data_IF_302229956166
#
_entry.id   IF_302229956166
#
_cell.length_a   1.000
_cell.length_b   1.000
_cell.length_c   1.000
_cell.angle_alpha   90.00
_cell.angle_beta   90.00
_cell.angle_gamma   90.00
#
_symmetry.space_group_name_H-M   'P 1'
#
loop_
_entity.id
_entity.type
_entity.pdbx_description
1 polymer ?
#
# COMPACT_ATOMS: atom_id res chain seq x y z
N UNK A 1 17.14 10.14 10.86
CA UNK A 1 16.76 9.09 9.93
C UNK A 1 14.94 10.26 9.93
N UNK A 2 15.18 10.27 7.98
CA UNK A 2 13.70 10.56 7.81
C UNK A 2 12.94 9.80 8.26
N UNK A 3 11.53 10.32 8.53
CA UNK A 3 10.47 9.55 9.07
C UNK A 3 9.96 9.23 7.98
N UNK A 4 9.01 8.05 7.35
CA UNK A 4 7.89 7.60 6.51
C UNK A 4 6.68 7.03 7.13
N UNK A 5 5.81 7.42 6.49
CA UNK A 5 4.75 6.65 6.46
C UNK A 5 3.80 5.53 5.60
N UNK A 6 3.64 4.11 6.39
CA UNK A 6 3.38 3.15 5.15
C UNK A 6 1.82 2.96 5.77
N UNK A 7 1.65 2.79 4.59
CA UNK A 7 -0.06 2.67 4.80
C UNK A 7 -0.51 1.24 3.63
N UNK A 8 -1.73 0.22 4.75
CA UNK A 8 -2.10 -0.75 4.33
C UNK A 8 -2.94 -1.38 4.02
N UNK A 9 -3.70 -1.11 2.31
CA UNK A 9 -4.86 -1.35 2.10
C UNK A 9 -5.34 -2.61 1.80
N UNK A 10 -5.92 -3.43 2.50
CA UNK A 10 -6.60 -4.68 2.10
C UNK A 10 -8.34 -4.59 1.92
N UNK A 11 -8.31 -5.26 0.92
CA UNK A 11 -10.17 -5.93 0.79
C UNK A 11 -9.88 -6.96 0.58
N UNK A 12 -10.45 -8.12 1.36
CA UNK A 12 -10.58 -9.27 0.95
C UNK A 12 -12.43 -9.57 0.69
N UNK A 13 -11.98 -10.62 -0.96
CA UNK A 13 -13.25 -10.83 -0.98
C UNK A 13 -14.65 -11.75 -0.45
N UNK A 14 -15.61 -10.45 -0.34
CA UNK A 14 -16.64 -10.78 0.27
C UNK A 14 -16.89 -9.92 1.11
N UNK A 15 -15.49 -9.57 1.97
CA UNK A 15 -15.68 -8.39 2.87
C UNK A 15 -16.56 -7.09 2.28
N UNK A 16 -17.35 -6.85 3.24
CA UNK A 16 -18.11 -5.09 2.60
C UNK A 16 -17.10 -3.97 3.07
N UNK A 17 -15.91 -3.97 3.76
CA UNK A 17 -15.16 -2.85 3.61
C UNK A 17 -13.94 -3.15 3.40
N UNK A 18 -12.67 -2.05 2.95
CA UNK A 18 -11.72 -2.47 3.56
C UNK A 18 -11.01 -1.99 4.74
N UNK A 19 -9.81 -2.89 4.84
CA UNK A 19 -8.99 -2.51 5.97
C UNK A 19 -7.59 -1.46 5.67
N UNK A 20 -7.54 -0.59 6.36
CA UNK A 20 -6.64 0.73 6.52
C UNK A 20 -5.69 0.69 7.58
N UNK A 21 -4.43 0.47 7.47
CA UNK A 21 -3.74 0.01 8.92
C UNK A 21 -2.67 1.35 8.59
N UNK A 22 -2.11 2.10 9.34
CA UNK A 22 -0.71 2.60 9.27
C UNK A 22 0.15 2.47 10.46
N UNK A 23 1.50 3.11 9.99
CA UNK A 23 2.70 2.78 10.96
C UNK A 23 3.58 4.11 10.62
N UNK A 24 4.06 4.34 11.34
CA UNK A 24 5.44 5.57 11.15
C UNK A 24 6.16 4.93 11.56
N UNK A 25 7.63 5.34 10.58
CA UNK A 25 9.05 4.79 11.62
C UNK A 25 10.06 5.74 10.69
N UNK A 26 11.15 5.59 11.44
CA UNK A 26 12.20 6.23 10.95
C UNK A 26 13.21 5.22 9.82
N UNK A 27 13.46 6.03 8.36
CA UNK A 27 14.44 4.78 7.51
C UNK A 27 15.73 6.40 7.09
N UNK A 28 16.59 5.37 6.43
CA UNK A 28 17.39 5.91 6.02
C UNK A 28 17.28 7.07 4.68
N UNK A 29 16.22 6.35 4.12
CA UNK A 29 16.15 6.83 2.30
C UNK A 29 14.98 5.90 1.85
N UNK A 30 14.52 6.21 0.95
CA UNK A 30 13.11 6.30 0.43
C UNK A 30 13.19 4.81 -0.26
N UNK A 31 14.29 4.50 -0.57
CA UNK A 31 14.74 2.45 -0.91
C UNK A 31 14.78 1.56 0.40
N UNK A 32 15.17 2.08 1.14
CA UNK A 32 15.24 1.84 2.41
C UNK A 32 13.68 1.42 2.48
N UNK A 33 12.82 2.13 2.92
CA UNK A 33 11.46 2.43 3.36
C UNK A 33 10.81 1.52 1.74
N UNK A 34 10.44 1.66 0.70
CA UNK A 34 10.46 0.79 0.01
C UNK A 34 10.36 -0.86 -0.45
N UNK A 35 12.00 -0.84 0.50
CA UNK A 35 12.42 -2.60 0.55
C UNK A 35 11.54 -2.92 1.62
N UNK A 36 11.32 -2.33 3.03
CA UNK A 36 10.96 -2.34 4.06
C UNK A 36 9.47 -3.08 3.78
N UNK A 37 8.46 -1.94 2.99
CA UNK A 37 7.19 -2.00 2.22
C UNK A 37 7.11 -3.22 2.03
N UNK A 38 8.13 -3.42 0.48
CA UNK A 38 8.22 -4.82 -0.11
C UNK A 38 8.14 -5.70 0.81
N UNK A 39 9.05 -6.00 1.83
CA UNK A 39 8.50 -7.37 2.55
C UNK A 39 7.16 -7.62 3.57
N UNK A 40 6.84 -6.45 3.70
CA UNK A 40 5.36 -6.01 4.53
C UNK A 40 4.50 -6.77 2.99
N UNK A 41 4.68 -6.21 1.90
CA UNK A 41 3.31 -6.89 0.88
C UNK A 41 3.80 -8.65 0.90
N UNK A 42 4.91 -8.65 0.64
CA UNK A 42 5.66 -10.13 0.41
C UNK A 42 4.73 -11.40 1.43
N UNK A 43 4.74 -10.57 2.66
CA UNK A 43 4.39 -11.49 4.31
C UNK A 43 2.50 -11.45 3.93
N UNK A 44 1.99 -10.15 3.56
CA UNK A 44 0.48 -9.99 2.81
C UNK A 44 0.19 -11.19 2.28
N UNK A 45 0.47 -11.39 1.51
CA UNK A 45 0.54 -12.44 0.55
C UNK A 45 0.43 -13.97 0.93
N UNK A 46 1.63 -14.03 1.43
CA UNK A 46 1.74 -15.48 2.16
C UNK A 46 0.82 -15.68 3.26
N UNK A 47 0.13 -14.57 3.83
CA UNK A 47 -0.60 -14.74 4.67
C UNK A 47 -1.90 -15.21 4.69
N UNK A 48 -2.22 -14.31 3.29
CA UNK A 48 -3.63 -15.09 2.61
C UNK A 48 -3.44 -15.98 1.76
N UNK A 49 -2.48 -16.54 1.43
CA UNK A 49 -2.27 -17.87 0.89
C UNK A 49 -2.76 -18.70 1.99
N UNK A 50 -1.83 -18.68 3.20
CA UNK A 50 -2.32 -19.75 4.36
C UNK A 50 -3.59 -19.64 5.00
N UNK A 51 -4.06 -18.40 5.21
CA UNK A 51 -5.65 -18.31 5.60
C UNK A 51 -6.72 -18.58 4.31
N UNK A 52 -6.34 -18.84 3.24
CA UNK A 52 -7.29 -19.18 1.78
C UNK A 52 -8.61 -18.05 1.71
N UNK A 53 -7.36 -16.80 2.09
CA UNK A 53 -8.18 -15.68 1.77
C UNK A 53 -7.83 -15.26 0.23
N UNK A 54 -8.89 -14.43 -0.83
CA UNK A 54 -8.81 -14.21 -2.31
C UNK A 54 -8.94 -12.28 -1.54
N UNK A 55 -7.86 -12.33 -2.45
CA UNK A 55 -7.85 -10.81 -2.70
C UNK A 55 -8.11 -10.60 -3.19
N UNK A 56 -9.57 -9.10 -3.22
CA UNK A 56 -10.00 -8.20 -4.50
C UNK A 56 -9.37 -7.18 -4.81
N UNK A 57 -8.79 -6.77 -3.66
CA UNK A 57 -7.78 -5.40 -4.06
C UNK A 57 -6.77 -4.95 -2.64
N UNK A 58 -5.33 -5.18 -2.73
CA UNK A 58 -4.69 -4.79 -1.58
C UNK A 58 -3.34 -4.20 -2.28
N UNK A 59 -2.85 -3.28 -1.30
CA UNK A 59 -1.79 -2.62 -1.52
C UNK A 59 -1.02 -1.91 -0.09
N UNK A 60 0.40 -1.47 -0.42
CA UNK A 60 1.33 -1.60 0.50
C UNK A 60 1.80 0.43 -0.01
N UNK A 61 1.14 1.38 0.53
CA UNK A 61 1.58 2.61 -0.16
C UNK A 61 2.96 3.27 1.09
N UNK A 62 3.85 4.42 0.53
CA UNK A 62 4.75 4.66 1.23
C UNK A 62 5.02 6.01 0.84
N UNK A 63 4.87 6.82 1.91
CA UNK A 63 4.40 8.33 2.38
C UNK A 63 5.89 8.66 2.77
N UNK A 64 6.79 10.07 2.16
CA UNK A 64 7.83 11.11 2.52
C UNK A 64 6.98 11.41 4.29
N UNK A 65 7.64 11.46 5.19
CA UNK A 65 7.11 12.06 6.47
C UNK A 65 6.63 11.25 7.26
N UNK A 66 6.27 11.97 8.70
CA UNK A 66 5.46 11.67 9.88
C UNK A 66 4.08 11.93 9.59
N UNK A 67 3.09 11.22 9.23
CA UNK A 67 1.75 11.41 8.46
C UNK A 67 0.43 10.86 9.50
N UNK A 68 0.73 10.37 10.77
CA UNK A 68 -0.12 9.54 11.66
C UNK A 68 -1.31 10.29 11.63
N UNK A 69 -1.38 11.23 11.75
CA UNK A 69 -2.47 12.10 12.47
C UNK A 69 -3.37 12.93 11.02
N UNK A 70 -2.28 12.67 10.32
CA UNK A 70 -3.31 13.25 8.84
C UNK A 70 -4.15 12.12 7.79
N UNK A 71 -5.10 12.27 7.28
CA UNK A 71 -5.73 12.12 6.19
C UNK A 71 -5.25 11.77 4.70
N UNK A 72 -4.80 10.55 4.94
CA UNK A 72 -3.92 9.99 3.71
C UNK A 72 -4.53 9.37 2.59
N UNK A 73 -4.77 9.71 1.58
CA UNK A 73 -5.30 9.05 0.53
C UNK A 73 -4.27 8.86 -0.41
N UNK A 74 -4.44 8.08 -1.43
CA UNK A 74 -4.27 8.34 -2.56
C UNK A 74 -3.24 9.11 -3.48
N UNK A 75 -3.78 10.30 -3.53
CA UNK A 75 -3.89 12.07 -3.70
C UNK A 75 -2.52 12.27 -3.03
N UNK A 76 -2.17 12.27 -2.06
CA UNK A 76 -1.81 12.43 -0.95
C UNK A 76 -0.53 12.93 -1.94
N UNK A 77 0.39 14.24 -1.36
CA UNK A 77 1.68 14.71 -2.76
C UNK A 77 3.00 14.26 -1.41
N UNK A 78 2.96 13.53 -0.86
CA UNK A 78 3.95 12.97 0.06
C UNK A 78 4.13 11.37 -0.84
N UNK A 79 2.95 10.66 -1.56
CA UNK A 79 3.13 9.47 -1.54
C UNK A 79 4.24 9.39 -2.43
N UNK A 80 5.09 8.49 -2.61
CA UNK A 80 6.40 7.65 -2.95
C UNK A 80 5.86 6.62 -4.10
N UNK A 81 5.45 5.52 -3.54
CA UNK A 81 5.09 4.41 -4.44
C UNK A 81 4.01 3.58 -3.87
N UNK A 82 3.92 2.80 -4.11
CA UNK A 82 3.01 1.87 -3.95
C UNK A 82 3.00 -0.03 -4.20
N UNK A 83 3.40 -0.70 -3.62
CA UNK A 83 3.10 -2.09 -3.84
C UNK A 83 1.43 -2.85 -3.70
N UNK A 84 1.73 -2.97 -5.01
CA UNK A 84 0.08 -3.28 -5.66
C UNK A 84 0.24 -4.97 -5.30
N UNK A 85 -0.98 -5.76 -4.43
CA UNK A 85 -0.76 -6.99 -3.97
C UNK A 85 -1.88 -7.78 -5.30
N UNK A 86 -1.24 -8.81 -5.90
CA UNK A 86 -2.49 -10.00 -6.82
C UNK A 86 -1.96 -11.01 -6.14
N UNK A 87 -2.66 -12.42 -6.51
CA UNK A 87 -2.16 -13.78 -6.73
C UNK A 87 -1.13 -14.20 -7.19
N UNK A 88 -0.52 -13.14 -8.00
CA UNK A 88 0.91 -13.47 -8.83
C UNK A 88 1.79 -13.12 -7.94
N UNK A 89 1.68 -11.51 -6.99
CA UNK A 89 2.57 -11.59 -6.68
C UNK A 89 2.46 -9.91 -6.18
N UNK A 90 3.71 -9.14 -5.65
CA UNK A 90 3.60 -8.18 -5.67
C UNK A 90 4.47 -7.10 -6.33
N UNK A 91 3.84 -6.10 -7.20
CA UNK A 91 4.57 -5.09 -7.86
C UNK A 91 4.80 -3.46 -7.74
N UNK A 92 5.97 -3.09 -7.83
CA UNK A 92 5.72 -1.86 -7.80
C UNK A 92 5.60 -0.47 -8.56
N UNK A 93 4.28 0.33 -8.18
CA UNK A 93 3.48 1.71 -8.86
C UNK A 93 4.28 2.22 -8.52
N UNK A 94 4.56 3.22 -9.56
CA UNK A 94 4.89 4.81 -8.78
C UNK A 94 3.61 5.73 -8.58
N UNK A 95 3.95 6.35 -7.73
CA UNK A 95 2.99 7.63 -7.23
C UNK A 95 1.93 8.37 -8.47
N UNK A 96 2.69 8.50 -9.23
CA UNK A 96 2.18 8.83 -10.67
C UNK A 96 1.27 7.77 -11.69
N UNK A 97 1.55 6.85 -11.86
CA UNK A 97 0.75 5.54 -12.64
C UNK A 97 0.17 4.78 -11.27
N UNK A 98 -0.06 5.07 -10.38
CA UNK A 98 -1.22 4.57 -8.97
C UNK A 98 -2.22 5.53 -8.62
N UNK A 99 -2.09 6.99 -9.27
CA UNK A 99 -3.13 8.19 -9.37
C UNK A 99 -3.67 7.63 -10.81
N UNK A 100 -2.91 7.57 -11.77
CA UNK A 100 -3.51 7.64 -13.10
C UNK A 100 -4.81 6.66 -12.85
N UNK A 101 -4.18 5.57 -12.33
CA UNK A 101 -4.96 4.21 -12.16
C UNK A 101 -6.32 3.98 -11.43
N UNK A 102 -6.11 4.87 -10.73
CA UNK A 102 -7.12 5.29 -9.50
C UNK A 102 -8.30 5.78 -10.44
N UNK A 103 -8.54 6.59 -11.76
CA UNK A 103 -8.82 7.66 -12.25
C UNK A 103 -9.86 6.40 -13.52
N UNK A 104 -9.39 5.15 -13.44
CA UNK A 104 -10.20 4.45 -14.84
C UNK A 104 -11.31 3.44 -14.19
N UNK A 105 -11.92 3.74 -13.16
CA UNK A 105 -12.98 3.01 -12.97
C UNK A 105 -14.49 4.09 -13.45
N UNK A 106 -15.01 3.81 -14.64
CA UNK A 106 -16.17 4.62 -15.03
C UNK A 106 -17.08 3.62 -13.83
N UNK A 107 -17.68 4.75 -13.88
CA UNK A 107 -19.42 3.82 -13.46
C UNK A 107 -20.50 3.70 -14.99
N UNK A 108 -20.77 2.34 -14.78
CA UNK A 108 -21.53 1.91 -15.84
C UNK A 108 -23.07 2.23 -15.53
#
# INVERSE_FOLDING_TARGET
MPAYTIVTTSATQGGDTAEVNTLTDDFANDSEALGYARRMADEMIDMAHQLLLDFDYSNVGVYDGDLIDEDITPDHAALIGVWVLDEDGSALVSAEEFREGATEVEPS
#
